data_IF_964914983044
#
_entry.id   IF_964914983044
#
_cell.length_a   1.000
_cell.length_b   1.000
_cell.length_c   1.000
_cell.angle_alpha   90.00
_cell.angle_beta   90.00
_cell.angle_gamma   90.00
#
_symmetry.space_group_name_H-M   'P 1'
#
loop_
_entity.id
_entity.type
_entity.pdbx_description
1 polymer ?
#
# COMPACT_ATOMS: atom_id res chain seq x y z
N UNK A 1 17.89 -18.55 0.82
CA UNK A 1 17.13 -19.63 0.38
C UNK A 1 16.54 -19.67 -1.24
N UNK A 2 16.73 -20.71 -1.42
CA UNK A 2 16.80 -20.74 -2.97
C UNK A 2 15.55 -21.52 -3.33
N UNK A 3 14.54 -21.51 -2.90
CA UNK A 3 13.12 -22.00 -3.63
C UNK A 3 12.06 -21.75 -3.09
N UNK A 4 11.99 -20.44 -3.38
CA UNK A 4 10.67 -19.54 -3.75
C UNK A 4 10.52 -20.08 -4.73
N UNK A 5 9.38 -21.02 -5.07
CA UNK A 5 9.06 -20.98 -5.98
C UNK A 5 8.01 -19.49 -6.39
N UNK A 6 8.12 -18.97 -7.51
CA UNK A 6 7.06 -18.08 -7.92
C UNK A 6 5.87 -18.25 -7.43
N UNK A 7 5.30 -19.39 -7.44
CA UNK A 7 3.79 -19.40 -6.60
C UNK A 7 3.73 -19.73 -5.18
N UNK A 8 4.59 -19.59 -4.87
CA UNK A 8 4.67 -19.99 -3.09
C UNK A 8 4.34 -18.72 -2.27
N UNK A 9 4.01 -17.54 -3.18
CA UNK A 9 3.45 -16.16 -2.45
C UNK A 9 4.26 -15.34 -1.60
N UNK A 10 5.76 -15.34 -2.10
CA UNK A 10 7.12 -14.87 -2.07
C UNK A 10 6.40 -13.68 -2.09
N UNK A 11 7.37 -12.58 -1.74
CA UNK A 11 6.83 -11.18 -1.89
C UNK A 11 8.26 -10.58 -3.03
N UNK A 12 8.24 -9.52 -3.46
CA UNK A 12 9.33 -8.82 -3.89
C UNK A 12 10.35 -8.21 -3.41
N UNK A 13 10.16 -8.29 -2.21
CA UNK A 13 11.16 -7.30 -1.15
C UNK A 13 11.59 -8.46 -0.03
N UNK A 14 11.43 -9.70 0.08
CA UNK A 14 11.84 -11.13 0.78
C UNK A 14 12.58 -10.82 2.01
N UNK A 15 13.46 -9.34 1.86
CA UNK A 15 14.38 -9.35 3.07
C UNK A 15 14.41 -7.92 3.76
N UNK A 16 13.08 -7.56 3.19
CA UNK A 16 12.52 -6.05 4.21
C UNK A 16 12.51 -6.96 5.44
N UNK A 17 12.41 -5.65 6.33
CA UNK A 17 12.12 -5.71 7.93
C UNK A 17 10.69 -5.31 7.74
N UNK A 18 9.65 -5.84 8.51
CA UNK A 18 8.14 -4.87 8.70
C UNK A 18 8.09 -4.26 10.36
N UNK A 19 7.22 -2.96 9.81
CA UNK A 19 6.96 -2.59 11.11
C UNK A 19 5.36 -2.72 11.14
N UNK A 20 4.90 -3.86 11.73
CA UNK A 20 3.03 -4.14 12.18
C UNK A 20 2.96 -3.18 12.62
N UNK A 21 1.52 -2.70 12.18
CA UNK A 21 0.83 -1.48 13.25
C UNK A 21 -0.56 -2.08 13.06
N UNK A 22 -1.47 -2.66 14.18
CA UNK A 22 -2.46 -3.02 14.02
C UNK A 22 -3.58 -1.51 14.15
N UNK A 23 -4.55 -1.62 13.24
CA UNK A 23 -5.56 -0.31 12.66
C UNK A 23 -7.14 -1.21 13.40
N UNK A 24 -7.32 -2.17 14.23
CA UNK A 24 -8.47 -2.52 14.14
C UNK A 24 -8.62 -3.25 15.85
N UNK A 25 -9.30 -2.59 16.29
CA UNK A 25 -9.62 -3.04 17.67
C UNK A 25 -10.59 -3.71 17.96
N UNK A 26 -10.96 -4.31 19.08
CA UNK A 26 -11.61 -5.27 19.81
C UNK A 26 -13.46 -5.08 19.30
N UNK A 27 -13.53 -3.80 19.26
CA UNK A 27 -14.54 -3.36 19.04
C UNK A 27 -14.98 -2.98 17.46
N UNK A 28 -14.08 -3.40 16.18
CA UNK A 28 -14.17 -3.35 15.20
C UNK A 28 -13.59 -2.42 14.47
N UNK A 29 -13.33 -2.09 13.18
CA UNK A 29 -12.86 -0.46 12.25
C UNK A 29 -13.31 0.64 13.18
N UNK A 30 -12.21 1.04 13.78
CA UNK A 30 -11.91 2.36 14.20
C UNK A 30 -10.71 2.84 13.43
N UNK A 31 -11.33 4.05 12.61
CA UNK A 31 -10.65 4.93 11.75
C UNK A 31 -8.98 5.38 12.35
N UNK A 32 -7.86 4.88 11.92
CA UNK A 32 -6.60 5.35 12.73
C UNK A 32 -6.14 6.87 12.75
N UNK A 33 -5.64 7.30 13.32
CA UNK A 33 -4.96 8.30 13.61
C UNK A 33 -3.83 8.93 13.03
N UNK A 34 -3.63 9.13 11.57
CA UNK A 34 -2.86 9.02 10.65
C UNK A 34 -0.77 9.71 11.34
N UNK A 35 -1.26 10.67 11.87
CA UNK A 35 0.11 11.15 12.29
C UNK A 35 0.44 9.82 13.47
N UNK A 36 -0.11 9.24 14.53
CA UNK A 36 0.59 8.24 15.40
C UNK A 36 0.87 7.60 14.37
N UNK A 37 0.05 6.67 13.15
CA UNK A 37 1.05 5.61 12.78
C UNK A 37 2.05 5.92 11.96
N UNK A 38 2.10 7.28 11.17
CA UNK A 38 3.35 7.50 10.29
C UNK A 38 4.05 7.53 11.21
N UNK A 39 4.50 8.20 12.39
CA UNK A 39 5.03 9.08 13.35
C UNK A 39 5.61 7.75 14.39
N UNK A 40 4.84 6.87 14.54
CA UNK A 40 5.18 5.68 15.36
C UNK A 40 6.18 4.95 14.40
N UNK A 41 5.67 4.57 13.34
CA UNK A 41 6.36 3.45 12.38
C UNK A 41 7.49 4.02 12.14
N UNK A 42 7.72 5.50 11.70
CA UNK A 42 9.35 6.34 11.02
C UNK A 42 10.32 6.12 12.73
N UNK A 43 9.82 6.13 13.90
CA UNK A 43 10.64 6.03 15.25
C UNK A 43 11.19 4.05 15.33
N UNK A 44 10.32 3.52 14.50
CA UNK A 44 11.01 2.18 14.26
C UNK A 44 11.74 2.13 13.17
N UNK A 45 11.69 3.62 12.53
CA UNK A 45 12.61 2.92 11.09
C UNK A 45 11.88 2.68 10.04
N UNK A 46 10.71 2.67 9.78
CA UNK A 46 9.96 2.64 8.67
C UNK A 46 9.90 4.18 8.00
N UNK A 47 10.33 3.65 6.75
CA UNK A 47 10.43 4.50 5.73
C UNK A 47 9.59 4.92 4.23
N UNK A 48 9.14 3.60 4.11
CA UNK A 48 7.66 2.76 2.86
C UNK A 48 6.76 2.74 4.07
N UNK A 49 5.70 3.42 3.76
CA UNK A 49 4.36 2.83 4.16
C UNK A 49 3.80 2.80 3.32
N UNK A 50 3.23 1.15 3.84
CA UNK A 50 1.79 0.37 3.12
C UNK A 50 0.88 0.60 3.47
N UNK A 51 -0.28 1.65 2.93
CA UNK A 51 -1.54 1.41 3.49
C UNK A 51 -2.55 1.07 2.46
N UNK A 52 -3.18 -0.26 2.56
CA UNK A 52 -4.22 -0.68 2.25
C UNK A 52 -5.79 -0.25 3.38
N UNK A 53 -6.08 0.63 3.24
CA UNK A 53 -7.63 1.03 3.82
C UNK A 53 -7.31 2.58 3.61
N UNK A 54 -8.35 3.23 4.10
CA UNK A 54 -9.20 4.25 3.80
C UNK A 54 -10.98 4.26 4.22
N UNK A 55 -11.01 6.19 4.09
CA UNK A 55 -12.77 6.31 4.39
C UNK A 55 -13.62 6.10 3.46
N UNK A 56 -14.66 5.90 3.25
CA UNK A 56 -15.57 5.54 2.14
C UNK A 56 -15.61 7.58 1.91
N UNK A 57 -14.91 8.17 1.12
CA UNK A 57 -15.24 9.61 0.83
C UNK A 57 -13.93 9.75 0.05
N UNK A 58 -14.54 10.55 -1.03
CA UNK A 58 -13.52 11.41 -2.02
C UNK A 58 -12.83 12.25 -1.29
N UNK A 59 -14.03 13.22 -0.57
CA UNK A 59 -12.98 14.49 0.30
C UNK A 59 -11.51 14.33 0.94
N UNK A 60 -11.09 15.72 0.62
CA UNK A 60 -10.04 16.25 0.79
C UNK A 60 -10.33 16.30 2.04
N UNK A 61 -9.96 15.54 3.50
CA UNK A 61 -10.09 15.41 4.84
C UNK A 61 -9.16 15.95 5.45
N UNK A 62 -9.02 16.12 7.10
CA UNK A 62 -8.19 16.33 7.72
C UNK A 62 -7.25 15.18 8.00
N UNK A 63 -7.57 14.22 7.53
CA UNK A 63 -6.82 12.51 7.30
C UNK A 63 -5.71 12.69 6.28
N UNK A 64 -6.12 13.12 5.13
CA UNK A 64 -5.48 13.16 4.28
C UNK A 64 -4.66 14.31 4.14
N UNK A 65 -4.74 15.56 4.61
CA UNK A 65 -4.18 16.77 5.12
C UNK A 65 -3.14 16.29 6.08
N UNK A 66 -3.10 15.26 6.83
CA UNK A 66 -1.72 14.52 7.81
C UNK A 66 -0.79 14.01 7.49
N UNK A 67 -1.43 13.06 6.20
CA UNK A 67 -0.37 12.60 5.21
C UNK A 67 0.89 13.23 4.07
N UNK A 68 -0.27 14.53 3.78
CA UNK A 68 0.27 15.19 3.31
C UNK A 68 1.33 16.32 3.86
N UNK A 69 1.21 16.43 5.24
CA UNK A 69 1.90 17.32 5.87
C UNK A 69 3.11 16.61 6.63
N UNK A 70 2.48 15.34 7.02
CA UNK A 70 3.51 14.37 7.17
C UNK A 70 4.80 14.09 6.20
N UNK A 71 4.58 14.02 4.87
CA UNK A 71 5.46 13.77 3.67
C UNK A 71 5.92 15.18 3.43
N UNK A 72 5.80 16.06 4.07
CA UNK A 72 6.61 17.42 4.05
C UNK A 72 7.63 17.35 5.18
N UNK A 73 7.71 17.22 6.09
CA UNK A 73 8.33 16.98 7.57
C UNK A 73 9.11 16.20 7.47
N UNK A 74 8.73 14.68 6.78
CA UNK A 74 9.65 13.77 6.24
C UNK A 74 9.79 13.30 4.81
N UNK A 75 10.57 14.14 4.23
CA UNK A 75 10.99 13.92 2.79
C UNK A 75 11.62 12.96 2.40
N UNK A 76 12.45 12.01 3.19
CA UNK A 76 12.65 10.90 3.06
C UNK A 76 12.06 9.63 3.02
N UNK A 77 10.15 9.52 3.68
CA UNK A 77 9.38 8.63 3.69
C UNK A 77 8.63 8.59 2.71
N UNK A 78 8.01 7.68 2.52
CA UNK A 78 7.00 7.48 0.80
C UNK A 78 5.71 7.14 1.53
N UNK A 79 4.74 7.23 1.25
CA UNK A 79 3.73 6.92 1.90
C UNK A 79 2.80 6.31 0.34
N UNK A 80 2.58 5.01 0.20
CA UNK A 80 1.65 4.27 -0.82
C UNK A 80 0.66 3.38 -0.13
N UNK A 81 -0.76 4.10 -0.94
CA UNK A 81 -1.66 3.61 -0.71
C UNK A 81 -2.90 3.53 -1.58
N UNK A 82 -3.93 2.46 -1.03
CA UNK A 82 -4.85 1.84 -1.91
C UNK A 82 -5.88 2.73 -2.50
N UNK A 83 -6.38 3.18 -3.77
CA UNK A 83 -7.57 4.27 -3.61
C UNK A 83 -8.78 3.79 -3.58
N UNK A 84 -9.03 2.91 -3.41
CA UNK A 84 -10.03 2.33 -3.38
C UNK A 84 -10.77 1.04 -4.50
N UNK A 85 -12.10 0.65 -4.71
CA UNK A 85 -12.10 -0.28 -5.37
C UNK A 85 -13.61 -0.34 -5.73
N UNK A 86 -14.03 0.87 -5.78
CA UNK A 86 -15.77 1.32 -6.18
C UNK A 86 -15.58 2.00 -8.12
N UNK A 87 -14.21 1.82 -8.46
CA UNK A 87 -14.25 2.46 -10.36
C UNK A 87 -13.87 3.54 -9.98
N UNK A 88 -15.01 4.20 -10.13
CA UNK A 88 -14.71 5.95 -10.35
C UNK A 88 -14.12 6.73 -8.61
N UNK A 89 -13.52 7.80 -8.61
CA UNK A 89 -13.12 8.50 -7.62
C UNK A 89 -11.94 8.00 -6.91
N UNK A 90 -10.70 8.79 -6.08
CA UNK A 90 -10.12 8.36 -5.56
C UNK A 90 -10.53 8.92 -3.92
N UNK A 91 -10.57 7.50 -3.08
CA UNK A 91 -11.07 7.59 -2.03
C UNK A 91 -9.66 8.12 -0.93
N UNK A 92 -9.79 9.07 0.33
CA UNK A 92 -9.15 9.14 1.20
C UNK A 92 -8.31 8.00 1.74
N UNK A 93 -7.33 8.46 2.33
CA UNK A 93 -6.25 9.25 1.77
C UNK A 93 -5.13 9.16 1.04
N UNK A 94 -6.05 8.35 -0.41
CA UNK A 94 -4.84 7.86 -1.75
C UNK A 94 -5.52 9.36 -2.51
N UNK A 95 -6.20 10.34 -2.04
CA UNK A 95 -6.60 11.74 -2.38
C UNK A 95 -5.45 12.77 -2.25
N UNK A 96 -4.34 12.14 -1.42
CA UNK A 96 -3.46 13.64 -1.22
C UNK A 96 -2.77 13.73 -2.21
N UNK A 97 -1.90 14.68 -1.40
CA UNK A 97 -0.82 15.12 -3.15
C UNK A 97 0.52 14.67 -2.84
N UNK A 98 0.88 14.14 -1.80
CA UNK A 98 2.54 13.84 -1.46
C UNK A 98 2.30 12.10 -1.27
N UNK A 99 1.06 12.02 -1.62
CA UNK A 99 1.55 9.90 -1.77
C UNK A 99 1.15 9.42 -3.10
N UNK A 100 1.50 8.37 -2.77
CA UNK A 100 1.60 7.22 -3.90
C UNK A 100 0.14 6.37 -3.78
N UNK A 101 -0.69 7.09 -4.80
CA UNK A 101 -1.73 6.22 -5.18
C UNK A 101 -1.62 5.04 -5.93
N UNK A 102 -1.87 3.83 -5.39
CA UNK A 102 -1.77 2.31 -6.54
C UNK A 102 -2.87 2.12 -6.65
N UNK A 103 -3.56 2.11 -7.70
CA UNK A 103 -4.47 0.93 -8.76
C UNK A 103 -4.13 0.21 -9.05
N UNK A 104 -5.34 -0.79 -8.91
CA UNK A 104 -4.86 -2.53 -9.39
C UNK A 104 -5.20 -2.62 -11.24
N UNK A 105 -3.79 -3.01 -11.51
CA UNK A 105 -3.89 -3.79 -12.29
C UNK A 105 -4.20 -5.55 -12.82
N UNK A 106 -4.41 -6.03 -13.48
CA UNK A 106 -4.27 -7.33 -14.20
C UNK A 106 -2.79 -8.12 -14.29
N UNK A 107 -2.84 -9.62 -14.17
CA UNK A 107 -1.47 -9.98 -14.25
C UNK A 107 -1.19 -10.11 -15.68
N UNK A 108 -1.58 -9.69 -16.10
CA UNK A 108 -1.06 -9.85 -17.84
C UNK A 108 0.01 -9.19 -17.77
N UNK A 109 0.97 -9.49 -19.17
CA UNK A 109 1.79 -8.62 -19.80
C UNK A 109 1.56 -7.24 -19.92
N UNK A 110 0.17 -7.03 -20.67
CA UNK A 110 -0.19 -5.60 -20.71
C UNK A 110 -0.41 -4.66 -19.97
N UNK A 111 -0.82 -5.31 -18.54
CA UNK A 111 -1.19 -4.81 -17.45
C UNK A 111 -1.99 -4.02 -17.90
N UNK A 112 -3.25 -3.88 -17.84
CA UNK A 112 -4.65 -3.76 -17.90
C UNK A 112 -5.22 -3.51 -16.94
N UNK A 113 -5.71 -2.21 -16.66
CA UNK A 113 -6.62 -1.60 -15.38
C UNK A 113 -7.48 -2.80 -14.82
N UNK A 114 -7.62 -3.26 -13.50
CA UNK A 114 -8.74 -4.05 -13.32
C UNK A 114 -9.77 -3.63 -12.53
N UNK A 115 -10.75 -4.10 -13.48
CA UNK A 115 -12.45 -3.12 -13.51
C UNK A 115 -12.54 -2.41 -12.41
N UNK A 116 -12.91 -3.28 -11.15
CA UNK A 116 -13.32 -2.61 -9.90
C UNK A 116 -11.96 -1.62 -9.55
N UNK A 117 -10.67 -1.49 -9.76
CA UNK A 117 -10.20 -0.26 -9.28
C UNK A 117 -10.15 1.02 -9.34
N UNK A 118 -10.04 2.04 -8.28
CA UNK A 118 -10.25 2.94 -8.46
C UNK A 118 -9.70 3.98 -9.56
N UNK A 119 -9.84 5.07 -10.17
CA UNK A 119 -8.81 5.27 -11.47
C UNK A 119 -8.87 6.93 -11.53
N UNK A 120 -9.43 7.52 -10.61
CA UNK A 120 -10.00 9.36 -10.66
C UNK A 120 -10.89 9.68 -11.65
N UNK A 121 -11.14 10.60 -11.43
CA UNK A 121 -10.15 11.92 -10.75
C UNK A 121 -10.42 12.05 -9.43
N UNK A 122 -9.83 12.66 -8.94
CA UNK A 122 -9.68 13.49 -7.25
C UNK A 122 -11.16 14.29 -7.39
N UNK A 123 -11.85 14.70 -5.95
CA UNK A 123 -12.72 16.02 -6.80
C UNK A 123 -12.01 16.97 -6.72
N UNK A 124 -10.94 17.12 -6.51
CA UNK A 124 -10.31 18.60 -6.90
C UNK A 124 -10.16 18.54 -8.53
N UNK A 125 -10.25 17.43 -9.34
CA UNK A 125 -9.87 17.03 -10.66
C UNK A 125 -8.32 17.00 -10.93
N UNK A 126 -7.97 16.42 -10.34
CA UNK A 126 -6.35 15.41 -10.48
C UNK A 126 -6.83 14.62 -10.55
N UNK A 127 -5.58 13.79 -11.85
CA UNK A 127 -5.79 12.15 -11.78
C UNK A 127 -5.83 11.20 -10.37
N UNK A 128 -5.00 12.09 -9.71
CA UNK A 128 -4.78 11.22 -8.49
C UNK A 128 -4.58 9.73 -8.62
N UNK A 129 -4.39 9.12 -9.51
CA UNK A 129 -3.54 8.01 -9.34
C UNK A 129 -2.12 8.09 -9.84
N UNK A 130 -0.89 7.31 -9.39
CA UNK A 130 0.31 7.71 -9.32
C UNK A 130 0.65 6.70 -10.54
N UNK A 131 0.55 5.08 -10.17
CA UNK A 131 1.12 3.98 -11.06
C UNK A 131 -0.03 3.03 -10.67
N UNK A 132 0.14 2.03 -11.58
CA UNK A 132 -0.82 0.35 -11.78
C UNK A 132 0.14 -0.26 -10.90
N UNK A 133 -0.48 -1.26 -10.39
CA UNK A 133 0.87 -2.62 -9.91
C UNK A 133 -0.26 -3.62 -9.88
N UNK A 134 0.16 -5.39 -9.59
CA UNK A 134 -0.28 -6.15 -10.39
C UNK A 134 -1.37 -6.72 -9.11
N UNK A 135 -2.44 -6.52 -9.09
CA UNK A 135 -3.34 -6.22 -7.86
C UNK A 135 -5.06 -7.63 -8.22
N UNK A 136 -5.18 -8.00 -9.43
CA UNK A 136 -6.10 -9.36 -9.21
C UNK A 136 -5.52 -10.14 -9.59
N UNK A 137 -6.17 -11.21 -8.79
CA UNK A 137 -6.08 -12.67 -8.35
C UNK A 137 -4.79 -12.73 -7.65
N UNK A 138 -4.53 -12.72 -6.99
CA UNK A 138 -2.94 -11.77 -6.04
C UNK A 138 -3.30 -13.58 -4.84
N UNK A 139 -2.33 -14.06 -5.12
CA UNK A 139 -1.86 -15.20 -3.92
C UNK A 139 -0.65 -15.02 -2.87
N UNK A 140 -1.16 -14.87 -1.54
CA UNK A 140 -0.48 -14.46 -0.84
C UNK A 140 -0.99 -15.36 0.73
N UNK A 141 -0.18 -14.88 1.41
CA UNK A 141 -0.20 -15.63 3.35
C UNK A 141 -1.91 -15.37 3.37
N UNK A 142 -2.70 -16.62 3.69
CA UNK A 142 -3.90 -16.56 4.24
C UNK A 142 -4.25 -16.41 6.18
N UNK A 143 -5.17 -15.86 6.46
CA UNK A 143 -4.94 -16.06 8.07
C UNK A 143 -6.41 -17.13 8.22
N UNK A 144 -6.11 -17.93 8.89
CA UNK A 144 -6.98 -18.85 9.35
C UNK A 144 -8.17 -18.32 10.57
N UNK A 145 -7.81 -17.20 10.63
CA UNK A 145 -8.69 -16.68 12.17
C UNK A 145 -8.47 -16.95 13.44
N UNK A 146 -7.43 -17.42 13.70
CA UNK A 146 -6.82 -17.48 14.98
C UNK A 146 -5.80 -16.45 15.20
N UNK A 147 -5.14 -16.11 16.12
CA UNK A 147 -4.78 -14.82 16.26
C UNK A 147 -3.24 -15.93 17.11
N UNK A 148 -3.16 -16.65 17.72
CA UNK A 148 -2.69 -17.68 18.17
C UNK A 148 -1.77 -18.77 17.97
N UNK A 149 -2.35 -19.01 16.32
CA UNK A 149 -1.58 -20.37 16.00
C UNK A 149 -0.90 -19.68 14.78
N UNK A 150 0.38 -20.51 14.39
CA UNK A 150 0.61 -20.27 12.92
C UNK A 150 0.33 -21.09 11.76
N UNK A 151 0.04 -20.40 10.79
CA UNK A 151 -0.09 -21.47 10.13
C UNK A 151 0.82 -21.48 8.14
N UNK A 152 0.52 -21.80 7.15
CA UNK A 152 1.12 -21.69 5.95
C UNK A 152 0.00 -21.86 4.90
N UNK A 153 -1.19 -21.40 5.16
CA UNK A 153 -2.45 -20.90 4.31
C UNK A 153 -2.18 -19.88 2.95
N UNK A 154 -2.39 -20.22 2.39
CA UNK A 154 -2.46 -19.18 0.94
C UNK A 154 -3.90 -18.67 0.94
N UNK A 155 -4.20 -17.62 0.42
CA UNK A 155 -5.40 -17.18 -0.02
C UNK A 155 -5.07 -16.12 -1.28
N UNK A 156 -6.02 -16.48 -2.13
CA UNK A 156 -6.06 -15.45 -3.46
C UNK A 156 -6.81 -14.25 -3.43
N UNK A 157 -7.01 -13.10 -3.49
CA UNK A 157 -7.75 -12.09 -3.54
C UNK A 157 -7.07 -11.05 -4.29
N UNK A 158 -8.24 -10.19 -4.88
CA UNK A 158 -8.26 -8.60 -5.85
C UNK A 158 -8.58 -7.31 -5.24
N UNK A 159 -7.60 -6.56 -5.54
CA UNK A 159 -7.85 -5.05 -5.40
C UNK A 159 -6.84 -4.09 -5.34
N UNK A 160 -6.94 -2.81 -4.91
CA UNK A 160 -5.80 -1.99 -4.67
C UNK A 160 -5.27 -2.04 -3.65
N UNK A 161 -5.86 -3.09 -2.60
CA UNK A 161 -5.20 -3.30 -1.32
C UNK A 161 -4.01 -4.28 -1.57
N UNK A 162 -3.88 -5.17 -2.87
CA UNK A 162 -2.94 -6.30 -3.55
C UNK A 162 -2.05 -5.21 -4.09
N UNK A 163 -2.15 -4.46 -4.99
CA UNK A 163 -1.63 -3.63 -5.35
C UNK A 163 -0.40 -2.99 -4.79
N UNK A 164 -1.30 -2.36 -3.81
CA UNK A 164 -0.58 -1.28 -2.85
C UNK A 164 1.12 -1.65 -2.24
N UNK A 165 0.90 -2.91 -1.75
CA UNK A 165 2.31 -3.99 -1.67
C UNK A 165 3.17 -4.09 -2.43
N UNK A 166 2.78 -4.75 -3.38
CA UNK A 166 3.26 -4.31 -4.92
C UNK A 166 4.46 -3.66 -5.19
N UNK A 167 3.89 -2.02 -4.94
CA UNK A 167 4.08 -1.18 -5.01
C UNK A 167 5.15 -0.56 -4.20
N UNK A 168 5.01 -0.73 -2.65
CA UNK A 168 5.52 -0.66 -1.67
C UNK A 168 6.92 -1.66 -1.91
N UNK A 169 6.54 -2.49 -2.36
CA UNK A 169 8.01 -4.02 -2.13
C UNK A 169 8.90 -3.18 -3.30
N UNK A 170 8.19 -3.04 -4.56
CA UNK A 170 8.87 -2.43 -5.56
C UNK A 170 9.94 -1.09 -5.17
N UNK A 171 9.72 -0.50 -4.34
CA UNK A 171 9.73 0.92 -3.45
C UNK A 171 10.71 0.39 -2.78
N UNK A 172 11.20 -0.40 -1.62
CA UNK A 172 12.04 -1.04 -1.13
C UNK A 172 13.51 -1.52 -2.02
N UNK A 173 12.77 -2.11 -2.86
CA UNK A 173 13.92 -3.04 -3.58
C UNK A 173 14.73 -1.17 -4.41
N UNK A 174 14.05 -0.49 -4.79
CA UNK A 174 14.61 0.57 -5.74
C UNK A 174 15.53 0.99 -4.52
N UNK A 175 15.27 1.41 -3.43
CA UNK A 175 15.74 1.68 -2.07
C UNK A 175 17.58 1.18 -1.67
N UNK A 176 16.58 0.08 -1.59
CA UNK A 176 18.19 -0.73 -1.60
C UNK A 176 19.25 -0.61 -2.91
N UNK A 177 18.83 -0.65 -4.06
CA UNK A 177 19.86 -0.32 -5.00
C UNK A 177 20.43 1.41 -4.57
N UNK A 178 19.82 2.28 -4.26
CA UNK A 178 20.66 3.58 -3.76
C UNK A 178 21.42 3.61 -3.02
N UNK A 179 20.92 2.64 -1.65
CA UNK A 179 22.33 2.24 -0.45
C UNK A 179 23.13 1.67 -0.77
N UNK A 180 23.30 0.53 -1.82
CA UNK A 180 24.49 -0.06 -2.01
C UNK A 180 24.94 0.25 -3.46
N UNK A 181 24.36 1.50 -3.63
CA UNK A 181 25.16 2.26 -4.64
C UNK A 181 25.60 1.90 -6.36
N UNK A 182 24.37 1.24 -6.35
CA UNK A 182 23.92 0.36 -7.83
C UNK A 182 23.72 1.17 -8.64
N UNK A 183 22.97 2.34 -8.10
CA UNK A 183 22.00 3.84 -8.84
C UNK A 183 23.16 4.87 -8.13
N UNK A 184 23.98 5.47 -9.07
CA UNK A 184 24.19 6.91 -8.29
C UNK A 184 23.33 7.99 -9.12
N UNK A 185 24.08 8.86 -8.55
CA UNK A 185 23.16 10.56 -9.22
C UNK A 185 24.08 10.82 -9.86
#
# INVERSE_FOLDING_TARGET
RQDAHPDNGSTLAHGTKLVVQDIVSSDGWVPPNADALLWESSAHGGVIHSNSWGDDTTAYTERTGRFDAYARAVPWSLAVIAPGNSGEGVLEPANGRNVVAVSASTKSLDAERWGSTAYGPTEAGTDGIFVLAPGANILSAGADGFWDTNNENLRTSSGSSMATPHAAGAAAVVQQLYQDGWITH
#
